data_IF_943581845062
#
_entry.id   IF_943581845062
#
_cell.length_a   1.000
_cell.length_b   1.000
_cell.length_c   1.000
_cell.angle_alpha   90.00
_cell.angle_beta   90.00
_cell.angle_gamma   90.00
#
_symmetry.space_group_name_H-M   'P 1'
#
loop_
_entity.id
_entity.type
_entity.pdbx_description
1 polymer ?
#
# COMPACT_ATOMS: atom_id res chain seq x y z
N UNK A 1 32.71 24.94 14.79
CA UNK A 1 32.00 23.58 14.30
C UNK A 1 30.87 23.84 13.66
N UNK A 2 30.76 23.95 11.96
CA UNK A 2 29.94 24.19 11.18
C UNK A 2 28.68 23.04 11.43
N UNK A 3 27.47 23.46 11.68
CA UNK A 3 26.46 22.44 11.55
C UNK A 3 26.78 21.26 10.39
N UNK A 4 26.25 20.23 10.55
CA UNK A 4 26.20 19.46 8.91
C UNK A 4 25.32 20.07 8.62
N UNK A 5 25.51 19.91 7.20
CA UNK A 5 24.70 19.94 5.64
C UNK A 5 22.87 19.09 6.06
N UNK A 6 22.06 19.16 6.06
CA UNK A 6 20.60 18.70 6.41
C UNK A 6 20.64 17.53 5.07
N UNK A 7 20.31 16.26 5.82
CA UNK A 7 20.74 15.20 4.93
C UNK A 7 19.50 15.19 3.72
N UNK A 8 20.89 15.47 2.64
CA UNK A 8 19.94 16.15 0.78
C UNK A 8 19.05 14.77 0.99
N UNK A 9 17.82 14.65 0.88
CA UNK A 9 16.73 13.46 0.49
C UNK A 9 17.37 12.82 -1.13
N UNK A 10 16.96 11.88 -1.10
CA UNK A 10 17.16 11.17 -2.58
C UNK A 10 16.02 11.56 -3.36
N UNK A 11 16.33 12.19 -4.78
CA UNK A 11 14.85 12.27 -5.14
C UNK A 11 13.99 10.95 -5.21
N UNK A 12 14.32 9.86 -5.14
CA UNK A 12 13.40 8.88 -4.89
C UNK A 12 12.71 9.13 -4.10
N UNK A 13 13.33 9.54 -2.56
CA UNK A 13 12.41 9.65 -1.01
C UNK A 13 11.46 10.77 -1.23
N UNK A 14 11.64 11.68 -1.67
CA UNK A 14 11.02 12.90 -2.48
C UNK A 14 9.60 12.23 -3.08
N UNK A 15 10.09 11.80 -4.51
CA UNK A 15 8.61 10.94 -5.13
C UNK A 15 8.09 9.89 -4.04
N UNK A 16 8.69 9.59 -3.64
CA UNK A 16 8.36 8.21 -2.52
C UNK A 16 7.24 9.42 -1.47
N UNK A 17 7.69 10.23 -1.12
CA UNK A 17 6.92 11.10 -0.49
C UNK A 17 5.00 11.37 -1.06
N UNK A 18 5.10 12.26 -2.02
CA UNK A 18 3.95 11.88 -2.72
C UNK A 18 3.21 10.46 -2.70
N UNK A 19 3.33 9.47 -2.79
CA UNK A 19 2.73 7.79 -2.31
C UNK A 19 2.47 7.59 -1.12
N UNK A 20 2.88 8.63 0.18
CA UNK A 20 2.75 8.22 1.07
C UNK A 20 1.34 8.32 1.79
N UNK A 21 0.80 6.81 2.23
CA UNK A 21 -0.52 6.79 3.14
C UNK A 21 -1.57 6.34 1.99
N UNK A 22 -0.71 6.19 0.65
CA UNK A 22 -1.70 5.59 -0.63
C UNK A 22 -1.92 4.04 -0.34
N UNK A 23 -2.82 3.51 -0.15
CA UNK A 23 -2.96 1.90 -1.04
C UNK A 23 -1.95 1.42 -2.04
N UNK A 24 -1.73 0.62 -1.53
CA UNK A 24 -0.77 -0.16 -2.77
C UNK A 24 -0.67 -1.78 -2.94
N UNK A 25 -0.60 -2.32 -3.69
CA UNK A 25 -0.68 -4.07 -3.89
C UNK A 25 0.67 -4.32 -4.22
N UNK A 26 1.54 -4.85 -3.65
CA UNK A 26 2.50 -5.66 -4.01
C UNK A 26 3.24 -6.83 -3.97
N UNK A 27 3.30 -7.38 -5.27
CA UNK A 27 3.54 -8.69 -5.19
C UNK A 27 5.14 -9.17 -4.69
N UNK A 28 5.73 -10.44 -3.82
CA UNK A 28 6.64 -10.71 -3.37
C UNK A 28 7.05 -11.99 -4.31
N UNK A 29 8.41 -12.14 -4.15
CA UNK A 29 9.20 -13.22 -5.14
C UNK A 29 8.37 -14.21 -5.07
N UNK A 30 7.79 -15.00 -3.96
CA UNK A 30 7.22 -16.17 -3.68
C UNK A 30 5.88 -16.28 -4.19
N UNK A 31 5.26 -15.26 -4.87
CA UNK A 31 4.22 -14.91 -5.69
C UNK A 31 3.39 -14.30 -4.36
N UNK A 32 3.29 -14.18 -2.82
CA UNK A 32 1.92 -13.87 -1.89
C UNK A 32 1.79 -12.28 -2.53
N UNK A 33 0.61 -11.90 -2.40
CA UNK A 33 0.45 -10.33 -2.79
C UNK A 33 0.04 -9.87 -1.28
N UNK A 34 0.77 -8.92 -0.99
CA UNK A 34 0.42 -7.69 0.14
C UNK A 34 -0.46 -6.72 -0.10
N UNK A 35 -1.13 -6.40 0.09
CA UNK A 35 -2.09 -5.29 0.05
C UNK A 35 -2.44 -4.33 1.40
N UNK A 36 -1.94 -2.88 0.91
CA UNK A 36 -1.76 -1.91 2.41
C UNK A 36 -1.37 -0.56 2.43
N UNK A 37 -1.03 0.14 3.34
CA UNK A 37 -1.01 1.51 2.76
C UNK A 37 0.58 1.65 3.08
N UNK A 38 1.23 2.47 2.71
CA UNK A 38 2.30 3.14 2.47
C UNK A 38 2.75 3.97 3.34
N UNK A 39 3.34 3.83 4.16
CA UNK A 39 3.82 3.87 5.48
C UNK A 39 4.81 5.18 5.52
N UNK A 40 6.51 4.54 4.82
CA UNK A 40 7.38 5.48 4.81
C UNK A 40 8.13 3.78 3.75
N UNK A 41 9.63 4.86 2.59
CA UNK A 41 10.19 4.25 2.24
C UNK A 41 11.58 4.63 2.79
N UNK A 42 12.39 3.60 2.70
CA UNK A 42 14.03 3.99 2.83
C UNK A 42 14.89 4.51 1.57
N UNK A 43 16.51 4.91 1.63
CA UNK A 43 16.98 5.24 0.73
C UNK A 43 17.15 4.15 -0.54
N UNK A 44 17.17 3.05 0.43
CA UNK A 44 17.53 1.44 -0.17
C UNK A 44 16.20 1.28 -1.54
N UNK A 45 15.27 1.88 -1.16
CA UNK A 45 13.86 1.26 -1.42
C UNK A 45 13.16 -0.24 -0.71
N UNK A 46 13.45 0.16 0.62
CA UNK A 46 12.95 -0.60 1.60
C UNK A 46 11.49 0.20 2.03
N UNK A 47 10.24 -0.65 1.73
CA UNK A 47 8.77 -0.14 2.22
C UNK A 47 8.56 -0.93 3.52
N UNK A 48 7.59 0.35 4.29
CA UNK A 48 6.31 -0.67 5.11
C UNK A 48 5.50 -0.05 4.92
N UNK A 49 4.52 -1.45 4.44
CA UNK A 49 3.07 -1.22 4.64
C UNK A 49 2.41 -1.34 5.81
N UNK A 50 1.71 -0.12 6.27
CA UNK A 50 0.62 -0.30 7.03
C UNK A 50 -0.82 -0.93 6.92
N UNK A 51 -1.52 -1.26 7.55
CA UNK A 51 -2.82 -2.12 7.99
C UNK A 51 -2.92 -3.38 6.57
N UNK A 52 -2.03 -3.95 6.50
CA UNK A 52 -1.22 -4.90 5.23
C UNK A 52 -2.41 -6.25 5.53
N UNK A 53 -3.02 -6.20 4.32
CA UNK A 53 -3.87 -7.93 4.46
C UNK A 53 -2.81 -8.48 3.10
N UNK A 54 -2.32 -10.06 3.37
CA UNK A 54 -2.33 -11.11 2.45
C UNK A 54 -3.01 -11.32 2.00
N UNK A 55 -3.26 -11.36 0.73
CA UNK A 55 -4.29 -11.93 -0.77
C UNK A 55 -3.74 -13.30 -0.48
N UNK A 56 -3.81 -14.46 -0.18
CA UNK A 56 -3.45 -15.70 -1.47
C UNK A 56 -4.47 -16.13 -1.81
N UNK A 57 -4.56 -16.57 -3.41
CA UNK A 57 -5.21 -17.51 -4.30
C UNK A 57 -4.76 -18.94 -3.42
N UNK A 58 -5.62 -19.43 -3.35
CA UNK A 58 -5.60 -21.11 -2.45
C UNK A 58 -7.00 -21.76 -3.74
N UNK A 59 -6.57 -22.70 -4.46
CA UNK A 59 -7.77 -23.72 -4.97
C UNK A 59 -7.80 -24.70 -3.78
N UNK A 60 -9.65 -24.24 -3.79
CA UNK A 60 -9.74 -25.82 -2.88
C UNK A 60 -11.05 -26.23 -3.44
N UNK A 61 -10.97 -27.28 -3.60
CA UNK A 61 -12.19 -28.16 -4.61
C UNK A 61 -12.58 -27.99 -6.18
N UNK A 62 -11.46 -27.15 -6.89
CA UNK A 62 -11.71 -26.47 -7.91
C UNK A 62 -12.20 -25.07 -8.26
N UNK A 63 -12.53 -24.76 -6.87
CA UNK A 63 -12.73 -23.63 -7.04
C UNK A 63 -11.54 -22.33 -6.63
N UNK A 64 -11.14 -21.29 -7.41
CA UNK A 64 -10.18 -20.49 -6.72
C UNK A 64 -10.91 -19.64 -5.57
N UNK A 65 -10.17 -19.55 -3.97
CA UNK A 65 -10.72 -19.13 -3.10
C UNK A 65 -9.53 -18.19 -2.82
N UNK A 66 -9.64 -16.71 -2.59
CA UNK A 66 -8.87 -15.70 -2.41
C UNK A 66 -8.98 -15.50 -0.72
N UNK A 67 -8.11 -15.94 -0.21
CA UNK A 67 -7.54 -15.90 1.84
C UNK A 67 -7.27 -14.76 1.94
N UNK A 68 -7.80 -13.75 2.55
CA UNK A 68 -7.32 -12.16 3.32
C UNK A 68 -6.93 -12.75 4.49
N UNK A 69 -5.87 -12.71 5.02
CA UNK A 69 -4.63 -12.68 6.20
C UNK A 69 -4.15 -11.16 6.62
N UNK A 70 -4.96 -10.70 7.92
CA UNK A 70 -4.62 -9.49 8.64
C UNK A 70 -2.68 -9.55 9.03
N UNK A 71 -1.82 -8.70 8.66
CA UNK A 71 -0.69 -8.77 8.65
C UNK A 71 -0.17 -7.42 9.64
N UNK A 72 -1.10 -6.22 9.32
CA UNK A 72 -0.84 -5.23 10.28
C UNK A 72 0.64 -4.54 9.73
N UNK A 73 1.16 -4.19 10.37
CA UNK A 73 2.74 -3.46 9.87
C UNK A 73 3.41 -4.52 9.36
N UNK A 74 4.28 -4.33 7.89
CA UNK A 74 4.84 -5.21 7.28
C UNK A 74 6.18 -4.39 6.52
N UNK A 75 7.13 -5.08 6.73
CA UNK A 75 8.10 -4.37 6.12
C UNK A 75 8.68 -5.04 4.91
N UNK A 76 8.62 -4.74 3.76
CA UNK A 76 8.89 -5.42 2.38
C UNK A 76 10.56 -4.62 2.05
N UNK A 77 11.22 -5.65 1.94
CA UNK A 77 12.60 -5.60 1.16
C UNK A 77 12.83 -5.37 0.16
N UNK A 78 13.28 -4.41 -0.53
CA UNK A 78 13.51 -4.31 -1.67
C UNK A 78 13.72 -5.89 -3.04
N UNK A 79 14.76 -6.41 -2.01
CA UNK A 79 15.08 -7.77 -2.74
C UNK A 79 14.34 -8.50 -2.77
N UNK A 80 12.74 -8.34 -1.71
CA UNK A 80 11.82 -9.18 -2.22
C UNK A 80 10.42 -9.20 -3.19
N UNK A 81 10.41 -7.75 -3.71
CA UNK A 81 9.70 -7.03 -4.11
C UNK A 81 9.48 -7.54 -5.22
N UNK A 82 8.57 -7.94 -6.38
CA UNK A 82 8.41 -8.42 -7.91
C UNK A 82 8.04 -7.07 -8.20
N UNK A 83 6.91 -6.28 -7.61
CA UNK A 83 6.04 -5.18 -8.02
C UNK A 83 5.13 -4.53 -7.09
N UNK A 84 5.35 -2.93 -7.53
CA UNK A 84 4.55 -2.04 -6.63
C UNK A 84 3.57 -1.56 -7.65
N UNK A 85 2.28 -1.43 -6.95
CA UNK A 85 1.20 -0.79 -8.11
C UNK A 85 0.17 0.13 -6.74
N UNK A 86 0.30 1.00 -7.49
CA UNK A 86 -0.85 1.97 -6.65
C UNK A 86 -2.77 1.51 -6.72
N UNK A 87 -2.86 1.04 -6.06
CA UNK A 87 -4.14 0.84 -5.84
C UNK A 87 -5.40 2.11 -5.82
N UNK A 88 -6.40 2.19 -6.91
CA UNK A 88 -7.12 3.46 -6.68
C UNK A 88 -8.44 3.21 -6.81
N UNK A 89 -8.54 3.38 -5.62
CA UNK A 89 -10.49 3.01 -5.45
C UNK A 89 -11.11 3.65 -6.66
N UNK A 90 -12.13 2.89 -7.35
CA UNK A 90 -12.90 3.15 -8.13
C UNK A 90 -13.83 3.95 -7.66
N UNK A 91 -14.66 4.81 -8.56
CA UNK A 91 -15.69 5.83 -8.33
C UNK A 91 -16.87 5.63 -7.67
N UNK A 92 -17.74 4.55 -7.86
CA UNK A 92 -18.49 3.45 -7.22
C UNK A 92 -18.28 3.23 -5.71
N UNK A 93 -16.69 2.76 -5.08
CA UNK A 93 -16.64 3.17 -3.48
C UNK A 93 -17.06 4.08 -3.23
N UNK A 94 -16.43 5.41 -3.86
CA UNK A 94 -16.93 6.75 -3.14
C UNK A 94 -18.54 7.33 -2.81
N UNK A 95 -19.39 6.73 -3.84
CA UNK A 95 -20.93 6.72 -3.76
C UNK A 95 -21.09 5.71 -2.47
N UNK A 96 -20.41 4.60 -1.98
CA UNK A 96 -20.98 3.74 -1.02
C UNK A 96 -20.14 4.59 0.11
N UNK A 97 -19.04 4.67 0.05
CA UNK A 97 -19.13 5.78 1.49
C UNK A 97 -19.52 6.82 1.86
N UNK A 98 -20.10 7.67 1.09
CA UNK A 98 -20.71 8.70 1.15
C UNK A 98 -22.12 8.37 1.89
N UNK A 99 -22.87 7.25 1.11
CA UNK A 99 -24.14 6.72 1.84
C UNK A 99 -23.69 5.89 3.09
N UNK A 100 -22.57 5.18 3.62
CA UNK A 100 -21.96 5.00 4.34
C UNK A 100 -22.12 6.11 5.89
N UNK A 101 -21.23 7.38 5.39
CA UNK A 101 -21.35 8.41 6.32
C UNK A 101 -22.22 9.39 6.39
N UNK A 102 -23.20 8.77 5.63
CA UNK A 102 -24.67 9.50 5.66
C UNK A 102 -24.42 10.80 5.66
N UNK A 103 -23.57 11.49 4.56
CA UNK A 103 -23.54 12.56 4.07
C UNK A 103 -24.37 13.10 3.18
N UNK A 104 -25.31 13.85 3.65
CA UNK A 104 -26.40 14.39 3.05
C UNK A 104 -25.94 15.20 2.02
N UNK A 105 -26.18 15.20 0.72
CA UNK A 105 -25.95 16.09 -0.27
C UNK A 105 -26.63 17.36 0.02
N UNK A 106 -26.08 18.17 0.28
CA UNK A 106 -26.85 19.77 -0.03
C UNK A 106 -26.66 20.03 -1.69
N UNK A 107 -27.09 19.62 -2.47
CA UNK A 107 -27.07 20.40 -3.87
C UNK A 107 -27.50 21.74 -3.76
N UNK A 108 -26.30 22.46 -4.11
CA UNK A 108 -26.74 23.76 -4.91
C UNK A 108 -27.39 24.64 -4.89
#
# INVERSE_FOLDING_TARGET
MSEPDPPTRSSLTEQAAHLLFKHFKITVKDGRQLVGDLQCMDNYGNIILANTVEEALMERRGQAICEKRNMGLVLVPVEQRRSCQLQVMPMEDVAAIKDLLNVSTSTP
#
